data_IF_237417170065
#
_entry.id   IF_237417170065
#
_cell.length_a   1.000
_cell.length_b   1.000
_cell.length_c   1.000
_cell.angle_alpha   90.00
_cell.angle_beta   90.00
_cell.angle_gamma   90.00
#
_symmetry.space_group_name_H-M   'P 1'
#
loop_
_entity.id
_entity.type
_entity.pdbx_description
1 polymer ?
#
# COMPACT_ATOMS: atom_id res chain seq x y z
N UNK A 1 -0.47 -48.20 4.72
CA UNK A 1 -1.48 -47.48 4.89
C UNK A 1 -1.24 -46.02 4.54
N UNK A 2 -1.95 -45.06 3.43
CA UNK A 2 -0.85 -43.77 2.57
C UNK A 2 -1.23 -43.19 4.25
N UNK A 3 -0.29 -41.83 4.28
CA UNK A 3 -0.66 -40.82 4.77
C UNK A 3 -1.30 -40.11 3.83
N UNK A 4 -2.54 -39.49 4.25
CA UNK A 4 -3.34 -38.60 4.12
C UNK A 4 -2.75 -37.20 4.00
N UNK A 5 -2.02 -36.58 3.32
CA UNK A 5 -0.95 -35.31 3.52
C UNK A 5 -2.22 -34.67 3.88
N UNK A 6 -2.21 -34.22 5.13
CA UNK A 6 -3.57 -33.06 5.66
C UNK A 6 -2.88 -31.31 5.19
N UNK A 7 -3.35 -31.19 3.84
CA UNK A 7 -3.15 -30.01 3.28
C UNK A 7 -4.34 -29.12 3.23
N UNK A 8 -5.35 -29.70 3.95
CA UNK A 8 -6.51 -28.67 4.22
C UNK A 8 -6.83 -28.26 5.51
N UNK A 9 -6.18 -28.59 6.96
CA UNK A 9 -5.81 -28.21 7.74
C UNK A 9 -5.25 -26.41 8.05
N UNK A 10 -4.31 -26.27 7.20
CA UNK A 10 -3.77 -24.92 7.47
C UNK A 10 -4.68 -24.00 6.41
N UNK A 11 -5.36 -24.08 5.82
CA UNK A 11 -6.53 -23.31 5.16
C UNK A 11 -7.76 -23.53 6.09
N UNK A 12 -8.31 -24.11 6.30
CA UNK A 12 -9.35 -23.68 7.74
C UNK A 12 -9.00 -22.86 8.83
N UNK A 13 -7.71 -23.08 9.18
CA UNK A 13 -7.14 -22.52 10.24
C UNK A 13 -6.51 -20.74 9.64
N UNK A 14 -6.32 -20.65 8.29
CA UNK A 14 -6.56 -19.47 7.90
C UNK A 14 -7.78 -18.57 7.35
N UNK A 15 -8.74 -18.76 7.16
CA UNK A 15 -10.18 -18.09 7.21
C UNK A 15 -10.90 -18.54 8.70
N UNK A 16 -10.52 -19.25 9.50
CA UNK A 16 -11.22 -18.82 11.00
C UNK A 16 -11.29 -17.45 11.09
N UNK A 17 -10.21 -16.71 11.41
CA UNK A 17 -10.17 -15.27 11.87
C UNK A 17 -11.00 -14.19 10.89
N UNK A 18 -11.49 -14.78 9.70
CA UNK A 18 -11.94 -14.13 8.48
C UNK A 18 -13.71 -14.11 9.11
N UNK A 19 -14.09 -15.07 9.38
CA UNK A 19 -15.43 -15.39 10.23
C UNK A 19 -16.11 -15.41 9.11
N UNK A 20 -15.96 -16.16 7.79
CA UNK A 20 -17.09 -16.21 6.80
C UNK A 20 -18.62 -16.54 6.88
N UNK A 21 -19.52 -15.93 6.71
CA UNK A 21 -20.75 -16.37 6.92
C UNK A 21 -21.43 -17.22 5.93
N UNK A 22 -21.04 -17.98 5.23
CA UNK A 22 -20.78 -18.87 3.89
C UNK A 22 -19.42 -18.60 3.19
N UNK A 23 -19.27 -19.77 2.66
CA UNK A 23 -19.53 -21.33 2.85
C UNK A 23 -18.52 -21.89 4.09
N UNK A 24 -19.32 -23.29 4.40
CA UNK A 24 -18.21 -23.63 5.46
C UNK A 24 -16.88 -24.36 5.10
N UNK A 25 -16.29 -24.00 5.50
CA UNK A 25 -14.85 -24.91 5.40
C UNK A 25 -14.36 -26.07 5.74
N UNK A 26 -15.28 -27.30 5.33
CA UNK A 26 -15.03 -28.90 5.43
C UNK A 26 -14.13 -29.33 5.14
N UNK A 27 -13.32 -30.12 5.10
CA UNK A 27 -12.21 -30.88 4.69
C UNK A 27 -12.56 -31.64 3.61
N UNK A 28 -14.14 -32.10 3.35
CA UNK A 28 -14.38 -32.62 2.38
C UNK A 28 -14.80 -31.94 0.79
N UNK A 29 -15.00 -30.87 1.23
CA UNK A 29 -14.72 -29.36 0.33
C UNK A 29 -13.14 -29.27 -0.43
N UNK A 30 -12.48 -28.93 0.37
CA UNK A 30 -10.76 -28.97 0.32
C UNK A 30 -10.45 -30.14 0.07
N UNK A 31 -10.64 -31.27 -0.20
CA UNK A 31 -10.05 -32.31 -0.84
C UNK A 31 -10.32 -32.31 -2.60
N UNK A 32 -11.26 -31.68 -2.90
CA UNK A 32 -11.70 -31.35 -4.16
C UNK A 32 -12.85 -30.26 -4.20
N UNK A 33 -11.67 -29.09 -4.19
CA UNK A 33 -12.74 -27.71 -4.09
C UNK A 33 -13.21 -27.65 -5.73
N UNK A 34 -14.74 -27.35 -5.55
CA UNK A 34 -15.28 -27.36 -6.82
C UNK A 34 -15.51 -25.76 -6.89
N UNK A 35 -15.78 -25.05 -8.48
CA UNK A 35 -15.65 -23.88 -8.59
C UNK A 35 -16.19 -22.85 -8.22
N UNK A 36 -17.99 -23.66 -7.84
CA UNK A 36 -18.34 -22.75 -7.39
C UNK A 36 -18.30 -22.69 -5.40
N UNK A 37 -17.50 -23.27 -4.90
CA UNK A 37 -17.05 -23.39 -3.69
C UNK A 37 -16.00 -22.07 -3.31
N UNK A 38 -14.95 -21.89 -4.46
CA UNK A 38 -13.84 -20.96 -4.78
C UNK A 38 -14.88 -19.67 -5.03
N UNK A 39 -15.57 -19.45 -5.79
CA UNK A 39 -16.37 -18.62 -5.99
C UNK A 39 -17.24 -18.29 -4.86
N UNK A 40 -18.01 -18.77 -4.13
CA UNK A 40 -18.50 -18.35 -3.00
C UNK A 40 -17.74 -18.17 -1.43
N UNK A 41 -16.20 -18.54 -2.17
CA UNK A 41 -15.25 -18.04 -0.78
C UNK A 41 -15.27 -16.50 -0.81
N UNK A 42 -14.93 -16.14 -2.24
CA UNK A 42 -14.33 -14.99 -2.73
C UNK A 42 -15.75 -14.00 -2.84
N UNK A 43 -17.02 -14.41 -2.91
CA UNK A 43 -17.93 -13.76 -3.00
C UNK A 43 -18.15 -13.51 -1.13
N UNK A 44 -18.02 -14.00 -0.33
CA UNK A 44 -18.23 -14.09 1.05
C UNK A 44 -17.29 -13.04 1.74
N UNK A 45 -16.14 -13.11 1.16
CA UNK A 45 -14.26 -12.15 1.48
C UNK A 45 -15.32 -10.87 1.19
N UNK A 46 -16.10 -10.57 -0.43
CA UNK A 46 -16.24 -9.78 -0.81
C UNK A 46 -17.52 -8.78 -0.04
N UNK A 47 -18.30 -9.53 0.01
CA UNK A 47 -19.69 -9.39 1.22
C UNK A 47 -19.34 -8.75 2.36
N UNK A 48 -18.44 -8.78 3.30
CA UNK A 48 -17.37 -8.74 4.47
C UNK A 48 -16.80 -7.70 3.77
N UNK A 49 -15.65 -7.45 3.50
CA UNK A 49 -14.31 -7.07 3.58
C UNK A 49 -14.31 -5.85 2.41
N UNK A 50 -14.84 -6.18 1.25
CA UNK A 50 -14.76 -5.46 0.20
C UNK A 50 -13.82 -5.41 -0.66
N UNK A 51 -12.96 -6.38 -0.67
CA UNK A 51 -11.25 -6.23 -1.03
C UNK A 51 -11.21 -6.65 -2.80
N UNK A 52 -11.76 -7.47 -3.26
CA UNK A 52 -11.73 -8.20 -4.57
C UNK A 52 -12.91 -7.68 -5.61
N UNK A 53 -13.85 -6.88 -5.20
CA UNK A 53 -15.02 -6.18 -5.89
C UNK A 53 -14.49 -5.11 -7.29
N UNK A 54 -13.20 -4.58 -7.12
CA UNK A 54 -12.35 -3.69 -8.22
C UNK A 54 -11.67 -4.82 -8.97
N UNK A 55 -11.25 -5.72 -8.67
CA UNK A 55 -10.09 -6.80 -9.50
C UNK A 55 -11.35 -7.34 -10.42
N UNK A 56 -12.49 -8.35 -10.09
CA UNK A 56 -13.08 -9.00 -11.02
C UNK A 56 -13.99 -7.78 -11.88
N UNK A 57 -14.52 -8.34 -13.13
CA UNK A 57 -15.03 -7.60 -13.58
C UNK A 57 -16.69 -7.83 -13.58
N UNK A 58 -17.48 -6.90 -13.71
CA UNK A 58 -19.02 -6.85 -13.09
C UNK A 58 -19.68 -8.08 -13.80
N UNK A 59 -19.42 -8.62 -15.08
CA UNK A 59 -19.87 -9.39 -15.97
C UNK A 59 -19.62 -10.89 -14.84
N UNK A 60 -18.39 -11.26 -14.15
CA UNK A 60 -17.67 -12.43 -13.82
C UNK A 60 -18.46 -12.30 -11.95
N UNK A 61 -18.70 -11.39 -11.43
CA UNK A 61 -18.85 -11.21 -10.46
C UNK A 61 -20.46 -12.35 -9.94
N UNK A 62 -21.03 -12.53 -10.58
CA UNK A 62 -22.33 -13.54 -11.17
C UNK A 62 -21.86 -14.76 -11.19
N UNK A 63 -22.06 -15.62 -10.18
CA UNK A 63 -21.93 -17.46 -10.31
C UNK A 63 -22.53 -18.16 -11.99
N UNK A 64 -23.86 -17.40 -12.30
CA UNK A 64 -24.68 -17.47 -12.70
C UNK A 64 -24.30 -17.13 -14.46
N UNK A 65 -23.54 -16.03 -14.28
CA UNK A 65 -22.86 -15.79 -15.65
C UNK A 65 -21.79 -16.36 -15.99
N UNK A 66 -21.08 -17.24 -14.89
CA UNK A 66 -19.48 -18.23 -15.14
C UNK A 66 -19.98 -19.30 -15.52
N UNK A 67 -20.56 -19.94 -16.31
CA UNK A 67 -21.00 -21.40 -16.63
C UNK A 67 -20.03 -21.72 -17.58
N UNK A 68 -19.63 -21.16 -18.41
CA UNK A 68 -18.44 -21.56 -19.37
C UNK A 68 -17.26 -21.88 -19.32
N UNK A 69 -17.00 -22.94 -19.61
CA UNK A 69 -15.19 -23.57 -18.65
C UNK A 69 -14.12 -21.88 -19.40
N UNK A 70 -14.41 -21.24 -20.39
CA UNK A 70 -13.24 -20.33 -20.56
C UNK A 70 -13.56 -19.09 -19.29
N UNK A 71 -14.88 -18.65 -19.25
CA UNK A 71 -14.98 -17.73 -18.15
C UNK A 71 -14.25 -18.13 -16.78
N UNK A 72 -14.78 -19.58 -16.44
CA UNK A 72 -13.83 -20.06 -15.20
C UNK A 72 -12.71 -19.79 -14.96
N UNK A 73 -11.37 -20.07 -16.18
CA UNK A 73 -9.99 -19.72 -16.82
C UNK A 73 -9.88 -18.65 -16.31
N UNK A 74 -11.16 -17.83 -17.13
CA UNK A 74 -10.51 -16.60 -16.87
C UNK A 74 -10.91 -15.70 -15.60
N UNK A 75 -11.75 -15.90 -15.07
CA UNK A 75 -12.19 -15.64 -13.51
C UNK A 75 -10.93 -16.01 -12.48
N UNK A 76 -9.88 -17.13 -12.44
CA UNK A 76 -9.49 -17.65 -11.71
C UNK A 76 -7.96 -16.80 -12.11
N UNK A 77 -7.86 -16.61 -13.39
CA UNK A 77 -6.68 -15.69 -14.10
C UNK A 77 -6.72 -14.63 -13.25
N UNK A 78 -7.17 -13.90 -13.46
CA UNK A 78 -7.33 -12.37 -12.85
C UNK A 78 -7.07 -12.77 -11.72
N UNK A 79 -7.81 -13.48 -11.13
CA UNK A 79 -7.57 -13.74 -9.29
C UNK A 79 -6.24 -13.93 -8.86
N UNK A 80 -5.47 -15.27 -9.55
CA UNK A 80 -4.29 -15.29 -9.22
C UNK A 80 -3.51 -14.20 -9.45
N UNK A 81 -3.48 -14.01 -10.55
CA UNK A 81 -2.46 -12.72 -11.27
C UNK A 81 -2.87 -11.57 -10.22
N UNK A 82 -3.58 -11.26 -9.52
CA UNK A 82 -3.67 -10.18 -8.65
C UNK A 82 -3.75 -10.44 -7.47
N UNK A 83 -3.75 -11.75 -6.71
CA UNK A 83 -2.73 -12.05 -5.37
C UNK A 83 -0.95 -12.18 -5.57
N UNK A 84 -0.77 -12.53 -6.89
CA UNK A 84 0.89 -12.32 -7.42
C UNK A 84 1.24 -11.07 -7.02
N UNK A 85 0.59 -9.90 -7.54
CA UNK A 85 1.18 -9.14 -7.89
C UNK A 85 0.83 -8.35 -6.26
N UNK A 86 -0.05 -8.83 -5.50
CA UNK A 86 -0.07 -8.20 -4.10
C UNK A 86 0.50 -8.51 -3.24
N UNK A 87 1.10 -9.86 -2.95
CA UNK A 87 2.00 -10.57 -2.37
C UNK A 87 3.42 -10.54 -2.81
N UNK A 88 3.87 -10.15 -4.20
CA UNK A 88 4.88 -10.52 -5.06
C UNK A 88 5.32 -11.58 -4.89
N UNK A 89 4.59 -12.61 -4.31
CA UNK A 89 4.75 -14.36 -4.69
C UNK A 89 4.10 -15.02 -6.18
N UNK A 90 5.42 -15.39 -6.78
CA UNK A 90 4.59 -16.35 -7.70
C UNK A 90 3.99 -18.13 -7.20
N UNK A 91 2.47 -17.71 -7.38
CA UNK A 91 1.83 -19.09 -7.00
C UNK A 91 2.20 -20.15 -8.10
N UNK A 92 2.82 -21.62 -7.96
CA UNK A 92 3.00 -22.43 -8.79
C UNK A 92 1.19 -23.05 -9.10
N UNK A 93 0.01 -22.19 -9.76
CA UNK A 93 -1.66 -22.97 -9.48
C UNK A 93 -2.09 -22.28 -10.87
N UNK A 94 -2.17 -23.45 -11.53
CA UNK A 94 -2.53 -23.45 -13.17
C UNK A 94 -4.38 -23.26 -12.94
N UNK A 95 -4.98 -22.61 -13.39
CA UNK A 95 -6.27 -21.84 -13.26
C UNK A 95 -7.25 -23.21 -14.39
N UNK A 96 -6.39 -24.29 -15.39
CA UNK A 96 -7.11 -25.13 -15.83
C UNK A 96 -7.12 -26.52 -14.91
N UNK A 97 -6.46 -26.28 -14.15
CA UNK A 97 -6.26 -27.78 -13.15
C UNK A 97 -7.34 -27.61 -12.51
N UNK A 98 -7.51 -26.20 -11.20
CA UNK A 98 -8.68 -25.88 -10.44
C UNK A 98 -9.88 -26.50 -11.30
N UNK A 99 -10.35 -25.87 -12.44
CA UNK A 99 -11.09 -26.23 -13.20
C UNK A 99 -11.57 -27.26 -13.32
N UNK A 100 -10.39 -28.40 -13.58
CA UNK A 100 -10.48 -30.18 -14.22
C UNK A 100 -10.74 -30.88 -11.90
N UNK A 101 -10.86 -30.09 -11.15
CA UNK A 101 -10.48 -30.88 -10.19
C UNK A 101 -9.32 -31.45 -9.96
N UNK A 102 -8.02 -31.23 -10.41
CA UNK A 102 -6.85 -32.02 -10.29
C UNK A 102 -5.63 -30.83 -9.40
N UNK A 103 -4.67 -31.30 -8.90
CA UNK A 103 -4.17 -30.54 -7.97
C UNK A 103 -4.54 -29.83 -6.69
N UNK A 104 -5.21 -30.65 -5.93
CA UNK A 104 -6.04 -29.70 -4.83
C UNK A 104 -5.28 -29.18 -3.67
N UNK A 105 -4.12 -29.94 -3.43
CA UNK A 105 -2.78 -29.19 -2.89
C UNK A 105 -2.47 -27.58 -2.89
N UNK A 106 -2.23 -27.41 -4.48
CA UNK A 106 -2.05 -25.75 -4.81
C UNK A 106 -2.91 -25.16 -4.84
N UNK A 107 -4.04 -25.79 -5.03
CA UNK A 107 -5.32 -25.23 -4.96
C UNK A 107 -5.64 -24.56 -3.44
N UNK A 108 -5.48 -25.21 -2.53
CA UNK A 108 -5.28 -24.83 -0.71
C UNK A 108 -4.25 -24.07 -0.59
N UNK A 109 -2.99 -24.03 -1.11
CA UNK A 109 -2.09 -22.80 -1.21
C UNK A 109 -2.45 -21.65 -1.52
N UNK A 110 -2.87 -21.76 -2.89
CA UNK A 110 -3.59 -20.65 -3.63
C UNK A 110 -4.24 -19.99 -2.62
N UNK A 111 -5.92 -20.39 -1.45
CA UNK A 111 -6.76 -20.14 -0.88
C UNK A 111 -6.14 -19.77 0.48
N UNK A 112 -5.35 -20.13 0.89
CA UNK A 112 -4.43 -19.51 2.00
C UNK A 112 -3.78 -18.16 2.05
N UNK A 113 -3.01 -18.56 0.77
CA UNK A 113 -2.57 -16.88 -0.39
C UNK A 113 -3.87 -15.81 -0.15
N UNK A 114 -4.95 -16.62 -0.82
CA UNK A 114 -6.20 -15.57 -0.81
C UNK A 114 -6.52 -14.96 0.82
N UNK A 115 -6.73 -15.76 1.68
CA UNK A 115 -7.08 -15.23 3.00
C UNK A 115 -6.25 -14.61 3.42
N UNK A 116 -4.88 -14.63 3.36
CA UNK A 116 -3.76 -13.09 3.88
C UNK A 116 -3.87 -12.37 3.20
N UNK A 117 -4.03 -12.32 1.75
CA UNK A 117 -3.93 -11.11 1.12
C UNK A 117 -5.01 -10.26 1.07
N UNK A 118 -6.33 -10.76 1.96
CA UNK A 118 -7.25 -9.84 2.28
C UNK A 118 -7.28 -8.61 3.12
N UNK A 119 -6.12 -8.59 4.18
CA UNK A 119 -6.20 -7.44 4.79
C UNK A 119 -4.65 -6.43 3.55
N UNK A 120 -4.17 -7.10 2.80
CA UNK A 120 -3.16 -5.77 1.87
C UNK A 120 -4.53 -5.73 0.87
N UNK A 121 -5.16 -6.33 0.36
CA UNK A 121 -6.05 -5.93 -0.82
C UNK A 121 -6.96 -4.50 0.45
N UNK A 122 -7.86 -4.44 0.78
CA UNK A 122 -7.68 -3.81 1.21
C UNK A 122 -7.42 -2.28 1.29
N UNK A 123 -6.41 -2.24 1.41
CA UNK A 123 -5.30 -0.80 1.77
C UNK A 123 -4.96 -0.75 0.56
N UNK A 124 -4.50 -2.04 -0.75
CA UNK A 124 -5.04 -1.30 -2.31
C UNK A 124 -5.77 -1.19 -2.63
N UNK A 125 -6.98 -1.22 -2.27
CA UNK A 125 -8.01 -0.63 -2.59
C UNK A 125 -8.37 1.18 -2.11
N UNK A 126 -8.12 1.10 -0.83
CA UNK A 126 -7.82 2.29 -0.61
C UNK A 126 -6.79 3.08 -1.01
N UNK A 127 -5.84 3.05 -1.33
CA UNK A 127 -4.90 3.39 -2.07
C UNK A 127 -5.24 4.20 -3.59
N UNK A 128 -5.65 3.10 -4.62
CA UNK A 128 -6.38 3.12 -5.37
C UNK A 128 -7.75 4.40 -5.77
N UNK A 129 -8.21 4.28 -4.38
CA UNK A 129 -9.64 5.35 -3.81
C UNK A 129 -9.08 6.46 -3.88
N UNK A 130 -7.78 7.08 -3.12
CA UNK A 130 -7.17 7.93 -2.94
C UNK A 130 -6.47 8.49 -4.21
N UNK A 131 -6.33 7.47 -4.88
CA UNK A 131 -4.65 7.96 -6.39
C UNK A 131 -5.88 8.53 -7.55
N UNK A 132 -7.40 7.45 -7.37
CA UNK A 132 -8.66 8.51 -8.47
C UNK A 132 -8.70 9.59 -7.46
N UNK A 133 -8.90 10.17 -6.32
CA UNK A 133 -9.42 11.52 -6.07
C UNK A 133 -7.78 12.20 -6.18
N UNK A 134 -6.95 12.23 -6.10
CA UNK A 134 -5.40 12.82 -6.77
C UNK A 134 -5.53 13.14 -8.04
N UNK A 135 -5.87 12.51 -9.10
CA UNK A 135 -6.65 12.06 -10.53
C UNK A 135 -7.47 13.06 -10.89
N UNK A 136 -8.59 13.43 -10.07
CA UNK A 136 -9.81 14.53 -9.95
C UNK A 136 -9.21 15.52 -9.61
N UNK A 137 -8.46 15.65 -8.40
CA UNK A 137 -8.38 17.36 -8.23
C UNK A 137 -7.06 18.28 -9.58
N UNK A 138 -6.33 16.60 -10.03
CA UNK A 138 -5.41 17.31 -11.24
C UNK A 138 -5.81 17.39 -12.81
N UNK A 139 -7.08 16.85 -12.80
CA UNK A 139 -7.87 16.61 -13.82
C UNK A 139 -8.41 18.51 -14.78
N UNK A 140 -7.60 18.91 -14.31
CA UNK A 140 -8.03 20.86 -15.11
C UNK A 140 -6.45 20.83 -15.88
N UNK A 141 -5.55 19.78 -17.12
CA UNK A 141 -4.75 20.16 -17.25
C UNK A 141 -4.93 18.82 -18.58
N UNK A 142 -6.17 18.67 -19.47
CA UNK A 142 -5.63 17.91 -20.48
C UNK A 142 -6.84 18.43 -21.81
N UNK A 143 -5.66 19.33 -22.61
CA UNK A 143 -6.61 19.85 -23.86
C UNK A 143 -5.77 19.26 -24.57
N UNK A 144 -5.60 18.13 -25.28
CA UNK A 144 -4.90 17.71 -26.08
C UNK A 144 -6.17 16.31 -26.49
N UNK A 145 -6.33 15.92 -27.55
CA UNK A 145 -7.26 15.16 -28.29
C UNK A 145 -8.76 15.60 -28.14
N UNK A 146 -9.52 16.70 -28.41
CA UNK A 146 -10.49 16.83 -29.07
C UNK A 146 -10.61 17.82 -30.00
N UNK A 147 -9.70 17.82 -30.76
CA UNK A 147 -9.33 18.22 -32.19
C UNK A 147 -9.33 17.49 -33.26
N UNK A 148 -8.80 16.47 -33.15
CA UNK A 148 -8.97 15.01 -34.07
C UNK A 148 -10.55 14.55 -34.45
N UNK A 149 -11.27 14.59 -33.63
CA UNK A 149 -12.56 13.76 -33.28
C UNK A 149 -13.83 15.21 -34.21
N UNK A 150 -13.33 16.43 -34.53
CA UNK A 150 -14.65 17.56 -34.20
C UNK A 150 -14.39 17.50 -35.91
N UNK A 151 -13.11 17.67 -36.51
CA UNK A 151 -12.66 17.89 -38.38
C UNK A 151 -13.44 16.64 -39.04
N UNK A 152 -14.29 15.68 -38.27
CA UNK A 152 -15.10 14.46 -39.19
C UNK A 152 -16.64 14.59 -39.29
N UNK A 153 -17.03 15.59 -38.47
CA UNK A 153 -18.10 15.78 -38.54
C UNK A 153 -18.92 17.37 -38.87
N UNK A 154 -18.08 18.51 -39.51
CA UNK A 154 -18.39 19.17 -40.34
C UNK A 154 -19.72 20.52 -39.60
N UNK A 155 -19.48 20.32 -38.27
CA UNK A 155 -20.12 21.60 -37.20
C UNK A 155 -19.17 22.66 -36.64
N UNK A 156 -19.45 24.01 -37.82
CA UNK A 156 -18.84 25.32 -37.65
C UNK A 156 -19.26 26.35 -36.73
N UNK A 157 -18.39 25.63 -35.42
CA UNK A 157 -18.73 27.13 -34.13
C UNK A 157 -18.12 28.08 -34.25
N UNK A 158 -18.91 29.08 -33.85
CA UNK A 158 -18.54 30.72 -34.20
C UNK A 158 -17.08 31.07 -32.98
N UNK A 159 -16.43 31.76 -33.61
CA UNK A 159 -15.01 32.17 -32.87
C UNK A 159 -15.10 32.86 -31.71
N UNK A 160 -14.54 32.75 -30.91
CA UNK A 160 -13.96 32.86 -29.68
C UNK A 160 -13.74 34.14 -29.04
N UNK A 161 -13.70 35.57 -30.06
CA UNK A 161 -13.89 36.84 -29.40
C UNK A 161 -15.33 37.42 -29.12
N UNK A 162 -16.54 36.68 -28.95
CA UNK A 162 -17.70 37.35 -29.13
C UNK A 162 -18.13 37.01 -27.02
N UNK A 163 -17.54 36.48 -26.18
CA UNK A 163 -17.29 35.94 -25.01
C UNK A 163 -17.28 37.09 -23.87
N UNK A 164 -17.70 38.28 -23.22
CA UNK A 164 -17.44 38.68 -22.61
C UNK A 164 -16.30 38.61 -21.11
N UNK A 165 -15.31 39.10 -21.23
CA UNK A 165 -14.12 38.98 -20.15
C UNK A 165 -14.47 38.90 -18.81
N UNK A 166 -14.87 37.88 -17.73
CA UNK A 166 -15.02 38.78 -16.31
C UNK A 166 -13.38 38.84 -15.96
N UNK A 167 -13.75 39.69 -15.37
CA UNK A 167 -12.50 40.33 -15.06
C UNK A 167 -12.31 39.62 -13.07
N UNK A 168 -11.17 38.43 -13.49
CA UNK A 168 -10.94 38.24 -12.23
C UNK A 168 -9.18 38.53 -11.62
N UNK A 169 -9.79 39.01 -10.16
CA UNK A 169 -8.39 39.79 -9.88
C UNK A 169 -7.30 39.09 -10.06
N UNK A 170 -6.57 39.20 -10.45
CA UNK A 170 -5.24 38.60 -10.59
C UNK A 170 -4.39 39.38 -9.36
N UNK A 171 -4.54 40.23 -8.61
CA UNK A 171 -4.11 40.50 -7.25
C UNK A 171 -3.93 39.75 -5.97
N UNK A 172 -4.86 39.03 -6.18
CA UNK A 172 -5.05 37.94 -4.70
C UNK A 172 -4.29 36.44 -4.63
N UNK A 173 -4.25 36.28 -6.00
CA UNK A 173 -3.35 34.94 -6.45
C UNK A 173 -1.46 35.07 -6.20
N UNK A 174 -1.71 36.57 -6.38
CA UNK A 174 0.19 37.08 -6.20
C UNK A 174 -0.05 37.18 -4.80
N UNK A 175 -0.65 37.91 -3.71
CA UNK A 175 -0.05 38.11 -2.30
C UNK A 175 -0.66 36.93 -1.83
N UNK A 176 -0.94 35.79 -2.31
CA UNK A 176 -1.42 34.66 -1.47
C UNK A 176 0.27 34.18 -1.47
N UNK A 177 0.98 33.88 -2.60
CA UNK A 177 1.93 33.62 -2.93
C UNK A 177 3.12 34.12 -2.30
N UNK A 178 2.99 35.52 -2.18
CA UNK A 178 3.64 36.13 -1.40
C UNK A 178 3.71 35.85 0.21
N UNK A 179 2.26 35.65 0.42
CA UNK A 179 2.46 35.44 1.97
C UNK A 179 2.84 34.33 2.46
N UNK A 180 2.73 32.85 1.44
CA UNK A 180 3.10 31.74 1.76
C UNK A 180 4.75 31.49 1.71
N UNK A 181 5.36 32.17 0.93
CA UNK A 181 7.10 32.30 1.22
C UNK A 181 8.07 32.16 2.08
N UNK A 182 7.56 33.28 3.48
CA UNK A 182 8.16 33.12 4.64
C UNK A 182 7.63 31.60 5.57
N UNK A 183 6.78 30.86 5.29
CA UNK A 183 6.48 29.99 6.20
C UNK A 183 7.37 28.55 5.47
N UNK A 184 7.08 28.32 3.99
CA UNK A 184 7.87 27.83 3.21
C UNK A 184 9.47 27.95 3.55
N UNK A 185 10.17 29.10 3.75
CA UNK A 185 11.50 29.41 3.82
C UNK A 185 11.65 28.59 5.85
N UNK A 186 11.16 28.85 6.44
CA UNK A 186 11.12 29.08 7.96
C UNK A 186 11.25 26.85 7.73
N UNK A 187 10.21 26.47 6.97
CA UNK A 187 10.31 24.99 6.92
C UNK A 187 11.40 24.59 6.15
N UNK A 188 12.11 24.99 4.93
CA UNK A 188 13.48 24.79 4.27
C UNK A 188 14.69 24.97 5.97
N UNK A 189 14.88 25.84 6.19
CA UNK A 189 15.55 26.23 7.09
C UNK A 189 15.66 25.49 8.62
N UNK A 190 14.76 24.85 8.95
CA UNK A 190 14.30 23.68 10.09
C UNK A 190 14.88 22.60 9.62
N UNK A 191 14.59 22.18 8.03
CA UNK A 191 14.99 20.94 7.28
C UNK A 191 16.47 20.69 6.88
N UNK A 192 17.11 22.06 6.56
CA UNK A 192 18.63 21.95 6.90
C UNK A 192 19.38 22.22 8.09
N UNK A 193 18.40 22.70 9.38
CA UNK A 193 18.98 22.78 10.95
C UNK A 193 18.94 20.87 11.07
N UNK A 194 17.74 20.38 10.65
CA UNK A 194 17.82 18.79 10.73
C UNK A 194 18.80 17.93 9.98
N UNK A 195 19.60 18.24 9.11
CA UNK A 195 20.29 17.45 8.39
C UNK A 195 21.80 17.36 8.97
N UNK A 196 22.38 18.93 9.63
CA UNK A 196 23.46 19.00 10.70
C UNK A 196 22.91 18.23 12.03
N UNK A 197 22.14 17.66 12.51
CA UNK A 197 21.85 17.08 13.38
C UNK A 197 21.78 15.22 12.66
N UNK A 198 23.27 14.67 13.42
CA UNK A 198 23.31 13.37 12.72
C UNK A 198 22.67 12.39 13.23
N UNK A 199 21.08 12.48 12.85
CA UNK A 199 20.29 11.47 12.63
C UNK A 199 20.54 11.44 10.70
N UNK A 200 21.15 10.09 10.95
CA UNK A 200 21.24 9.55 9.17
C UNK A 200 20.01 9.32 8.67
N UNK A 201 18.74 10.07 8.88
CA UNK A 201 17.47 10.30 7.72
C UNK A 201 17.88 11.05 6.14
N UNK A 202 18.88 9.58 5.60
CA UNK A 202 19.21 10.25 4.58
C UNK A 202 17.76 9.61 3.24
N UNK A 203 17.23 11.00 3.63
CA UNK A 203 15.85 10.92 2.95
C UNK A 203 15.93 11.13 1.29
N UNK A 204 16.59 11.28 0.83
CA UNK A 204 17.22 11.85 -0.67
C UNK A 204 18.01 10.72 -1.18
N UNK A 205 19.10 9.55 -0.41
CA UNK A 205 19.74 8.48 -0.76
C UNK A 205 18.97 7.23 -1.10
N UNK A 206 18.82 7.10 -2.83
CA UNK A 206 18.63 5.83 -3.14
C UNK A 206 19.30 4.57 -2.31
N UNK A 207 18.73 4.39 -0.64
CA UNK A 207 19.06 3.17 -0.05
C UNK A 207 18.24 2.18 -0.38
N UNK A 208 19.40 1.04 -1.03
CA UNK A 208 19.38 -0.55 -1.48
C UNK A 208 18.27 -1.08 -0.34
N UNK A 209 17.33 -1.33 -0.60
CA UNK A 209 15.92 -2.35 0.64
C UNK A 209 17.04 -3.27 1.14
N UNK A 210 17.88 -4.18 0.22
CA UNK A 210 18.67 -5.72 0.66
C UNK A 210 19.59 -5.12 1.91
N UNK A 211 20.51 -3.82 1.46
CA UNK A 211 21.42 -3.72 2.16
C UNK A 211 20.90 -3.21 3.78
N UNK A 212 19.71 -2.58 4.06
CA UNK A 212 19.09 -2.03 4.83
C UNK A 212 18.85 -3.10 5.57
N UNK A 213 17.75 -3.96 4.87
CA UNK A 213 17.76 -5.19 5.70
C UNK A 213 18.33 -6.09 6.26
N UNK A 214 19.75 -6.46 5.49
CA UNK A 214 21.14 -7.09 6.07
C UNK A 214 21.74 -6.09 7.23
N UNK A 215 21.54 -4.79 7.40
CA UNK A 215 21.72 -4.16 8.34
C UNK A 215 21.00 -4.32 9.56
N UNK A 216 19.59 -3.97 9.47
CA UNK A 216 18.38 -4.49 10.72
C UNK A 216 18.84 -5.53 10.93
N UNK A 217 18.56 -6.85 10.04
CA UNK A 217 19.12 -8.31 11.02
C UNK A 217 20.72 -8.75 11.42
N UNK A 218 21.60 -7.72 11.26
CA UNK A 218 22.76 -8.34 11.59
C UNK A 218 22.77 -7.43 13.04
N UNK A 219 22.01 -6.52 13.63
CA UNK A 219 21.96 -5.56 14.83
C UNK A 219 20.96 -6.29 15.53
N UNK A 220 19.94 -6.84 14.82
CA UNK A 220 18.78 -7.67 15.62
C UNK A 220 19.75 -9.02 16.07
N UNK A 221 20.32 -9.79 15.46
CA UNK A 221 21.53 -11.00 15.91
C UNK A 221 22.21 -10.47 16.87
N UNK A 222 22.90 -9.42 17.00
CA UNK A 222 23.73 -8.76 17.96
C UNK A 222 23.19 -8.61 19.30
N UNK A 223 21.99 -8.09 18.98
CA UNK A 223 20.94 -7.58 20.43
C UNK A 223 20.14 -9.04 21.09
N UNK A 224 20.64 -9.97 20.15
CA UNK A 224 19.64 -11.25 20.42
C UNK A 224 20.95 -12.36 21.08
N UNK A 225 22.26 -12.41 20.41
CA UNK A 225 23.07 -13.19 21.49
C UNK A 225 23.26 -12.39 22.88
N UNK A 226 23.52 -13.04 24.07
CA UNK A 226 23.25 -12.94 25.07
C UNK A 226 25.21 -12.58 25.26
N UNK A 227 25.15 -11.55 25.18
CA UNK A 227 26.94 -11.36 25.43
C UNK A 227 27.36 -12.11 26.42
N UNK A 228 28.46 -13.18 26.24
CA UNK A 228 29.24 -14.19 26.91
C UNK A 228 30.14 -12.89 28.03
N UNK A 229 29.88 -12.87 29.37
CA UNK A 229 31.04 -12.37 30.19
C UNK A 229 32.07 -11.22 29.50
N UNK A 230 31.58 -10.06 29.03
CA UNK A 230 32.82 -8.60 29.01
C UNK A 230 32.81 -8.46 30.26
N UNK A 231 33.88 -8.66 30.66
CA UNK A 231 34.62 -8.44 32.40
C UNK A 231 34.11 -6.57 31.74
N UNK A 232 33.31 -5.96 32.44
CA UNK A 232 33.34 -4.28 32.75
C UNK A 232 34.58 -3.85 32.72
N UNK A 233 34.49 -3.04 31.33
CA UNK A 233 35.33 -2.06 31.57
C UNK A 233 35.39 -1.26 32.42
N UNK A 234 36.24 -0.80 32.92
CA UNK A 234 36.21 0.33 34.17
C UNK A 234 36.17 1.67 33.89
N UNK A 235 36.00 1.93 32.51
CA UNK A 235 35.81 3.01 32.50
C UNK A 235 35.50 4.26 33.57
N UNK A 236 37.02 4.82 32.62
CA UNK A 236 37.40 6.08 33.95
C UNK A 236 36.58 6.63 34.43
N UNK A 237 35.62 7.32 35.37
CA UNK A 237 35.06 8.20 36.18
C UNK A 237 34.69 9.49 34.95
N UNK A 238 35.77 10.19 34.39
CA UNK A 238 35.83 10.86 33.71
C UNK A 238 35.34 10.67 32.31
N UNK A 239 35.34 9.31 31.95
CA UNK A 239 34.84 9.19 30.33
C UNK A 239 33.17 8.93 31.02
N UNK A 240 33.08 7.97 31.54
CA UNK A 240 31.90 8.31 32.30
C UNK A 240 30.81 9.56 31.77
N UNK A 241 31.58 10.40 32.70
CA UNK A 241 30.90 11.72 33.23
C UNK A 241 30.92 12.70 31.99
N UNK A 242 32.34 13.09 30.70
CA UNK A 242 31.59 13.20 29.43
C UNK A 242 30.88 12.42 28.71
N UNK A 243 31.00 11.10 28.91
CA UNK A 243 29.88 10.32 27.93
C UNK A 243 28.15 11.25 28.81
N UNK A 244 28.05 11.37 29.84
CA UNK A 244 27.34 11.77 29.96
C UNK A 244 26.44 13.11 29.59
N UNK A 245 27.86 13.75 30.13
CA UNK A 245 27.06 15.49 29.91
C UNK A 245 26.65 15.17 28.28
N UNK A 246 27.26 14.46 27.18
CA UNK A 246 27.44 14.50 25.66
C UNK A 246 26.28 14.21 25.80
N UNK A 247 25.17 13.10 25.96
CA UNK A 247 23.87 12.44 26.13
C UNK A 247 23.25 13.52 26.73
N UNK A 248 23.29 14.36 27.60
CA UNK A 248 22.53 15.36 27.78
C UNK A 248 22.42 16.72 27.23
N UNK A 249 23.66 16.80 26.35
CA UNK A 249 23.05 18.16 26.00
C UNK A 249 22.65 17.91 24.46
N UNK A 250 22.75 16.12 24.00
CA UNK A 250 21.69 15.75 22.73
C UNK A 250 20.22 15.90 22.87
N UNK A 251 20.37 15.16 24.33
CA UNK A 251 18.41 15.08 24.82
C UNK A 251 18.35 17.06 25.03
N UNK A 252 19.11 17.65 25.20
CA UNK A 252 18.41 19.15 25.70
C UNK A 252 18.49 19.81 23.99
N UNK A 253 19.08 19.48 23.20
CA UNK A 253 19.33 19.80 21.80
C UNK A 253 17.89 19.65 20.85
N UNK A 254 17.59 18.13 21.53
CA UNK A 254 16.49 17.01 20.82
C UNK A 254 15.34 18.20 21.41
N UNK A 255 15.13 18.64 22.34
CA UNK A 255 14.45 19.45 23.36
C UNK A 255 13.84 21.08 22.38
N UNK A 256 14.97 21.41 22.00
CA UNK A 256 14.99 22.64 21.37
C UNK A 256 13.97 22.27 19.72
N UNK A 257 14.55 21.23 19.00
CA UNK A 257 14.30 20.88 17.79
C UNK A 257 13.01 20.45 17.78
N UNK A 258 12.22 20.05 19.00
CA UNK A 258 10.51 19.57 19.22
C UNK A 258 9.98 21.06 19.09
N UNK A 259 10.22 21.99 19.94
CA UNK A 259 9.86 23.27 20.14
C UNK A 259 10.06 23.46 18.57
N UNK A 260 10.88 24.26 18.25
CA UNK A 260 10.91 24.50 16.36
C UNK A 260 9.97 23.75 15.43
N UNK A 261 9.92 22.39 16.02
CA UNK A 261 8.75 21.53 15.11
C UNK A 261 7.92 21.98 14.79
N UNK A 262 6.98 22.62 16.59
CA UNK A 262 5.81 23.05 16.60
C UNK A 262 5.62 24.05 15.77
N UNK A 263 6.54 25.53 15.94
CA UNK A 263 5.96 26.18 15.16
C UNK A 263 6.26 26.14 13.40
N UNK A 264 6.60 25.17 13.20
CA UNK A 264 7.03 24.98 11.56
C UNK A 264 5.34 24.60 11.27
N UNK A 265 5.11 23.72 12.45
CA UNK A 265 3.48 22.82 12.20
C UNK A 265 2.44 23.78 12.31
N UNK A 266 2.54 24.64 13.29
CA UNK A 266 1.58 26.15 13.33
C UNK A 266 1.40 26.77 12.02
N UNK A 267 3.30 27.09 11.15
CA UNK A 267 2.95 28.22 10.60
C UNK A 267 2.13 27.22 9.09
N UNK A 268 2.62 25.53 8.92
CA UNK A 268 1.95 25.07 7.92
C UNK A 268 0.77 24.99 7.97
N UNK A 269 -0.25 24.77 9.16
CA UNK A 269 -1.26 24.64 9.20
C UNK A 269 -1.95 25.76 8.77
N UNK A 270 -1.29 27.36 9.47
CA UNK A 270 -1.85 28.38 9.14
C UNK A 270 -2.04 28.80 7.54
N UNK A 271 -1.10 27.48 6.40
CA UNK A 271 -1.31 28.12 5.18
C UNK A 271 -2.38 27.00 4.79
N UNK A 272 -3.04 26.31 5.15
CA UNK A 272 -3.87 24.68 4.54
C UNK A 272 -5.12 25.54 4.89
N UNK A 273 -5.30 26.09 6.55
CA UNK A 273 -6.28 26.34 7.05
C UNK A 273 -6.82 27.77 5.94
#
# INVERSE_FOLDING_TARGET
>A
MSEESDFWSATIAAYEPLQLPAPEMTPKLLKRPPFRFIHDIVCGIDGRFAAYNHVIPTELQDSAKVDTKEKKIEYLTTLINYVNTLMSVQLDVNPKKIVSGHEPEKTNVFLQYLAAAVGYAQQDKAQKEAEKQATCVSASSAQEDVAELAARHGLQLPSRDSLPRKKSSSTASATRRESQLPAIQNAEAFNRKLEGFSLDLNLKAPQDIKEEGQRIVMMWNELSTPQVETKAPSISVETLETAINRQLETIKMIGVLLKESDVVIDDLEALVS
#
